data_IF_530121070626
#
_entry.id   IF_530121070626
#
_cell.length_a   1.000
_cell.length_b   1.000
_cell.length_c   1.000
_cell.angle_alpha   90.00
_cell.angle_beta   90.00
_cell.angle_gamma   90.00
#
_symmetry.space_group_name_H-M   'P 1'
#
loop_
_entity.id
_entity.type
_entity.pdbx_description
1 polymer ?
#
# COMPACT_ATOMS: atom_id res chain seq x y z
N UNK A 1 -3.61 -11.16 5.47
CA UNK A 1 -3.16 -11.55 5.33
C UNK A 1 -2.33 -11.21 3.99
N UNK A 2 -0.97 -11.87 3.61
CA UNK A 2 -0.35 -11.57 2.80
C UNK A 2 -0.60 -12.05 1.70
N UNK A 3 -1.31 -11.70 0.35
CA UNK A 3 -1.78 -12.79 -1.05
C UNK A 3 -0.89 -12.53 -1.68
N UNK A 4 0.16 -11.19 -2.11
CA UNK A 4 1.22 -10.84 -2.79
C UNK A 4 2.07 -10.56 -2.43
N UNK A 5 3.53 -11.21 -2.79
CA UNK A 5 4.56 -10.53 -2.49
C UNK A 5 6.18 -10.39 -3.33
N UNK A 6 6.35 -9.17 -3.51
CA UNK A 6 8.00 -9.21 -4.53
C UNK A 6 8.81 -8.67 -3.29
N UNK A 7 9.90 -9.66 -3.04
CA UNK A 7 11.37 -9.44 -2.54
C UNK A 7 12.20 -10.09 -3.26
N UNK A 8 13.75 -9.38 -2.84
CA UNK A 8 14.87 -9.98 -3.62
C UNK A 8 15.27 -11.81 -3.41
N UNK A 9 15.10 -12.48 -3.49
CA UNK A 9 15.38 -13.79 -4.00
C UNK A 9 16.70 -14.08 -2.49
N UNK A 10 17.80 -13.05 -2.82
CA UNK A 10 18.97 -13.13 -2.23
C UNK A 10 18.68 -13.12 -0.57
N UNK A 11 17.92 -12.33 -0.18
CA UNK A 11 17.39 -12.07 1.00
C UNK A 11 16.03 -12.91 2.09
N UNK A 12 15.84 -13.48 0.87
CA UNK A 12 14.37 -14.51 1.57
C UNK A 12 14.53 -14.96 2.94
N UNK A 13 15.49 -15.50 3.13
CA UNK A 13 15.54 -15.43 5.00
C UNK A 13 15.19 -14.54 5.62
N UNK A 14 15.85 -13.60 5.14
CA UNK A 14 15.67 -12.32 6.24
C UNK A 14 14.39 -12.09 6.36
N UNK A 15 13.82 -11.88 4.72
CA UNK A 15 12.40 -11.32 4.35
C UNK A 15 11.70 -12.53 5.63
N UNK A 16 11.34 -13.67 5.56
CA UNK A 16 10.83 -14.57 6.32
C UNK A 16 10.48 -14.45 7.58
N UNK A 17 11.86 -14.45 8.27
CA UNK A 17 12.25 -14.06 9.61
C UNK A 17 11.46 -12.74 10.07
N UNK A 18 11.75 -11.58 9.24
CA UNK A 18 11.23 -10.17 9.47
C UNK A 18 9.44 -10.01 9.30
N UNK A 19 8.70 -11.19 9.15
CA UNK A 19 7.54 -11.95 8.77
C UNK A 19 6.98 -11.67 7.10
N UNK A 20 7.85 -11.20 6.33
CA UNK A 20 7.86 -10.65 4.66
C UNK A 20 7.81 -12.01 3.82
N UNK A 21 6.27 -12.68 4.09
CA UNK A 21 6.18 -13.72 3.01
C UNK A 21 4.68 -14.06 2.82
N UNK A 22 4.63 -14.96 2.00
CA UNK A 22 2.67 -15.07 1.39
C UNK A 22 2.54 -16.12 2.50
N UNK A 23 1.06 -15.18 2.92
CA UNK A 23 0.69 -15.72 4.02
C UNK A 23 0.92 -15.33 5.12
N UNK A 24 2.04 -14.14 5.46
CA UNK A 24 1.85 -13.68 6.82
C UNK A 24 0.75 -12.98 6.91
N UNK A 25 0.44 -12.50 8.06
CA UNK A 25 -1.03 -12.03 8.78
C UNK A 25 -0.53 -10.74 9.66
N UNK A 26 -1.31 -9.65 9.32
CA UNK A 26 -0.43 -8.24 9.50
C UNK A 26 -1.65 -7.27 10.30
N UNK A 27 -2.69 -8.02 10.69
CA UNK A 27 -3.26 -7.36 11.86
C UNK A 27 -2.70 -7.16 13.40
N UNK A 28 -3.31 -5.69 13.62
CA UNK A 28 -2.78 -4.89 15.17
C UNK A 28 -2.75 -6.23 15.97
N UNK A 29 -3.73 -7.21 15.83
CA UNK A 29 -4.21 -7.64 16.97
C UNK A 29 -3.00 -8.91 16.92
N UNK A 30 -2.51 -9.50 16.15
CA UNK A 30 -1.67 -10.31 15.77
C UNK A 30 0.14 -10.11 16.06
N UNK A 31 0.07 -9.03 15.50
CA UNK A 31 1.52 -8.23 15.32
C UNK A 31 1.62 -6.89 15.51
N UNK A 32 0.99 -6.69 17.09
CA UNK A 32 1.54 -5.72 17.13
C UNK A 32 1.00 -4.13 16.27
N UNK A 33 1.33 -2.98 16.80
CA UNK A 33 1.57 -1.51 16.27
C UNK A 33 2.33 -1.96 15.19
N UNK A 34 1.76 -2.08 13.82
CA UNK A 34 2.70 -2.43 12.44
C UNK A 34 1.73 -1.25 11.31
N UNK A 35 2.97 -1.06 10.17
CA UNK A 35 2.49 0.20 9.09
C UNK A 35 0.92 -0.52 8.72
N UNK A 36 1.10 -2.06 8.22
CA UNK A 36 -0.11 -2.61 7.65
C UNK A 36 -0.99 -2.31 8.33
N UNK A 37 -0.92 -3.16 10.04
CA UNK A 37 -2.01 -2.97 10.95
C UNK A 37 -2.89 -1.48 11.20
N UNK A 38 -1.45 -0.52 11.20
CA UNK A 38 -2.44 0.77 11.59
C UNK A 38 -3.07 1.42 10.51
N UNK A 39 -2.64 0.64 9.01
CA UNK A 39 -2.88 1.57 8.12
C UNK A 39 -4.56 0.95 7.95
N UNK A 40 -4.98 -0.58 7.78
CA UNK A 40 -6.08 -1.07 8.17
C UNK A 40 -7.05 0.00 8.96
N UNK A 41 -6.83 0.14 10.37
CA UNK A 41 -7.37 0.64 11.13
C UNK A 41 -7.62 2.17 10.93
N UNK A 42 -6.82 3.05 10.22
CA UNK A 42 -6.90 4.28 10.34
C UNK A 42 -7.39 4.83 8.89
N UNK A 43 -7.43 3.44 7.79
CA UNK A 43 -7.55 4.06 6.74
C UNK A 43 -7.29 4.81 6.02
N UNK A 44 -5.80 5.26 6.61
CA UNK A 44 -4.66 6.55 5.84
C UNK A 44 -3.46 5.65 5.58
N UNK A 45 -2.73 6.34 4.30
CA UNK A 45 -1.52 6.11 3.72
C UNK A 45 -0.25 7.05 5.05
N UNK A 46 0.78 5.43 5.82
CA UNK A 46 1.50 6.19 6.23
C UNK A 46 2.35 5.66 6.23
N UNK A 47 3.63 5.85 7.15
CA UNK A 47 4.59 5.39 7.37
C UNK A 47 5.25 4.93 8.96
N UNK A 48 5.81 3.48 9.02
CA UNK A 48 6.24 3.26 10.43
C UNK A 48 7.83 3.33 10.20
N UNK A 49 8.34 4.32 10.70
CA UNK A 49 9.84 3.90 10.74
C UNK A 49 10.44 3.28 12.23
N UNK A 50 11.40 1.90 11.52
CA UNK A 50 11.94 1.35 12.57
C UNK A 50 11.70 1.62 14.11
N UNK A 51 11.63 2.36 14.80
CA UNK A 51 11.45 2.78 16.30
C UNK A 51 9.81 2.80 16.79
N UNK A 52 9.53 3.01 15.60
CA UNK A 52 7.58 3.44 15.81
C UNK A 52 7.04 2.07 15.54
N UNK A 53 7.46 1.13 15.79
CA UNK A 53 6.95 -0.12 16.00
C UNK A 53 7.06 -0.64 17.31
N UNK A 54 5.48 -0.62 18.46
CA UNK A 54 5.08 -1.07 19.31
C UNK A 54 5.28 -2.72 19.82
N UNK A 55 6.05 -3.34 18.93
CA UNK A 55 6.39 -4.58 19.71
C UNK A 55 7.98 -5.15 18.59
N UNK A 56 8.77 -6.19 19.84
CA UNK A 56 9.37 -6.30 20.16
C UNK A 56 10.01 -7.50 19.07
N UNK A 57 10.44 -7.35 18.24
CA UNK A 57 10.95 -8.45 17.34
C UNK A 57 11.86 -7.83 16.37
N UNK A 58 12.74 -7.41 17.05
CA UNK A 58 14.13 -6.61 16.32
C UNK A 58 14.61 -6.29 14.92
N UNK A 59 13.39 -5.90 14.28
CA UNK A 59 13.74 -5.57 12.99
C UNK A 59 13.84 -3.91 12.47
N UNK A 60 14.51 -3.53 12.21
CA UNK A 60 14.88 -2.29 11.73
C UNK A 60 13.90 -1.59 10.62
N UNK A 61 12.96 -2.53 10.63
CA UNK A 61 12.09 -2.29 8.95
C UNK A 61 11.31 -0.99 9.08
N UNK A 62 11.30 -0.16 8.03
CA UNK A 62 10.10 0.68 8.24
C UNK A 62 9.24 0.38 6.84
N UNK A 63 8.29 0.44 7.19
CA UNK A 63 6.77 0.50 6.38
C UNK A 63 6.70 1.17 5.87
N UNK A 64 5.90 1.03 4.37
CA UNK A 64 4.88 2.41 4.18
C UNK A 64 4.23 2.00 3.61
N UNK A 65 2.63 2.26 3.90
CA UNK A 65 1.40 1.64 3.68
C UNK A 65 0.51 2.52 3.11
N UNK A 66 -0.42 2.05 2.17
CA UNK A 66 -1.15 3.00 1.84
C UNK A 66 -2.55 2.32 1.60
N UNK A 67 -3.90 2.30 2.06
CA UNK A 67 -5.46 1.57 1.68
C UNK A 67 -5.59 1.18 0.61
N UNK A 68 -6.55 0.13 -0.11
CA UNK A 68 -6.82 0.10 -1.47
C UNK A 68 -8.62 0.10 -1.13
N UNK A 69 -9.29 0.26 -2.06
CA UNK A 69 -10.71 0.78 -1.37
C UNK A 69 -11.23 0.05 -2.61
N UNK A 70 -12.40 -0.33 -2.79
CA UNK A 70 -13.08 -0.85 -3.71
C UNK A 70 -14.14 0.42 -4.13
N UNK A 71 -14.82 -0.41 -5.20
CA UNK A 71 -15.85 0.56 -5.84
C UNK A 71 -16.90 0.95 -5.24
N UNK A 72 -16.81 0.71 -3.97
CA UNK A 72 -17.82 1.10 -2.78
C UNK A 72 -17.54 2.02 -1.91
N UNK A 73 -16.12 1.96 -1.87
CA UNK A 73 -15.23 3.11 -0.90
C UNK A 73 -14.88 1.84 0.46
N UNK A 74 -15.12 0.40 -0.03
CA UNK A 74 -14.83 -0.29 1.15
C UNK A 74 -13.49 -0.56 1.17
N UNK A 75 -12.78 -0.43 2.07
CA UNK A 75 -11.53 -0.92 2.61
C UNK A 75 -11.06 -2.40 1.97
N UNK A 76 -10.29 -2.85 1.01
CA UNK A 76 -10.31 -4.48 0.45
C UNK A 76 -8.80 -5.18 0.88
N UNK A 77 -8.29 -4.39 0.45
CA UNK A 77 -6.57 -4.19 0.40
C UNK A 77 -5.75 -3.76 1.27
N UNK A 78 -4.47 -3.70 1.46
CA UNK A 78 -3.47 -1.86 2.07
C UNK A 78 -2.13 -2.69 0.91
N UNK A 79 -1.60 -1.93 0.34
CA UNK A 79 -0.34 -2.01 -0.39
C UNK A 79 1.08 -1.40 0.32
N UNK A 80 1.65 -2.08 0.70
CA UNK A 80 2.55 -1.61 1.30
C UNK A 80 4.20 -1.91 0.68
N UNK A 81 5.19 -1.16 1.20
CA UNK A 81 6.69 -1.55 1.04
C UNK A 81 7.61 -1.20 2.20
N UNK A 82 7.88 -2.65 2.28
CA UNK A 82 8.87 -2.40 3.61
C UNK A 82 10.60 -2.54 3.08
N UNK A 83 11.24 -1.95 3.99
CA UNK A 83 12.38 -1.98 3.62
C UNK A 83 13.25 -2.51 4.58
N UNK A 84 13.80 -3.89 4.77
CA UNK A 84 14.60 -4.67 5.75
C UNK A 84 15.85 -4.08 6.71
N UNK A 85 16.46 -3.17 5.67
CA UNK A 85 17.73 -1.78 6.34
C UNK A 85 17.40 -0.29 5.65
N UNK A 86 16.77 0.48 6.60
CA UNK A 86 16.29 1.97 6.74
C UNK A 86 17.36 2.75 6.17
N UNK A 87 18.28 3.39 5.37
CA UNK A 87 18.45 4.30 5.79
C UNK A 87 18.24 5.53 7.11
N UNK A 88 18.83 5.82 8.01
CA UNK A 88 18.66 7.12 9.24
C UNK A 88 17.77 8.20 8.64
N UNK A 89 18.09 8.86 7.49
CA UNK A 89 17.53 10.22 7.02
C UNK A 89 16.27 9.99 6.32
N UNK A 90 14.97 10.02 7.13
CA UNK A 90 13.86 10.37 6.66
C UNK A 90 13.44 10.83 5.56
N UNK A 91 13.98 11.64 4.49
CA UNK A 91 13.82 12.00 3.53
C UNK A 91 13.52 11.10 2.31
N UNK A 92 13.83 9.74 2.39
CA UNK A 92 13.35 8.45 1.47
C UNK A 92 11.84 8.41 1.69
N UNK A 93 11.53 8.92 3.07
CA UNK A 93 10.03 8.00 3.28
C UNK A 93 8.80 9.01 2.88
N UNK A 94 9.03 10.30 2.38
CA UNK A 94 8.16 11.15 1.61
C UNK A 94 7.62 10.54 -0.12
N UNK A 95 9.19 10.10 -0.26
CA UNK A 95 9.27 9.43 -1.97
C UNK A 95 8.60 7.85 -1.46
N UNK A 96 8.65 6.99 -0.90
CA UNK A 96 8.33 6.00 -0.34
C UNK A 96 6.67 5.60 -0.03
N UNK A 97 5.89 7.29 0.39
CA UNK A 97 4.65 7.03 0.62
C UNK A 97 3.96 8.00 -0.49
N UNK A 98 4.49 8.53 -1.75
CA UNK A 98 4.25 9.20 -2.78
C UNK A 98 4.01 7.99 -3.61
N UNK A 99 5.15 6.90 -3.63
CA UNK A 99 4.94 6.03 -4.52
C UNK A 99 3.74 4.69 -4.34
N UNK A 100 3.77 4.85 -2.80
CA UNK A 100 2.53 3.85 -2.12
C UNK A 100 1.41 3.70 -2.91
N UNK A 101 1.19 5.31 -2.03
CA UNK A 101 -0.20 5.65 -2.26
C UNK A 101 -0.85 6.13 -3.95
N UNK A 102 0.55 6.47 -5.06
CA UNK A 102 0.34 6.65 -6.13
C UNK A 102 -0.55 4.88 -7.07
N UNK A 103 0.70 4.27 -6.30
CA UNK A 103 0.56 2.87 -6.81
C UNK A 103 -0.84 2.08 -6.16
N UNK A 104 -1.24 2.51 -5.17
CA UNK A 104 -2.35 1.86 -4.73
C UNK A 104 -4.08 2.16 -5.56
N UNK A 105 -3.59 3.96 -5.71
CA UNK A 105 -4.58 4.46 -6.43
C UNK A 105 -4.67 4.15 -8.21
N UNK A 106 -3.66 3.60 -8.77
CA UNK A 106 -3.77 2.44 -9.89
C UNK A 106 -4.04 1.48 -9.79
N UNK A 107 -4.36 0.72 -8.88
CA UNK A 107 -4.93 -0.82 -8.64
C UNK A 107 -6.51 -0.31 -8.25
N UNK A 108 -6.61 0.64 -7.82
CA UNK A 108 -8.28 0.99 -7.64
C UNK A 108 -9.03 1.40 -9.25
N UNK A 109 -8.13 2.18 -9.29
CA UNK A 109 -8.72 2.85 -10.96
C UNK A 109 -8.42 1.24 -11.70
N UNK A 110 -7.93 0.59 -11.65
CA UNK A 110 -7.61 -0.67 -12.63
C UNK A 110 -8.76 -1.68 -12.36
N UNK A 111 -9.01 -1.92 -11.16
CA UNK A 111 -10.29 -2.05 -10.67
C UNK A 111 -11.45 -1.55 -11.08
N UNK A 112 -11.67 -0.27 -10.99
CA UNK A 112 -12.79 0.52 -11.25
C UNK A 112 -13.26 0.26 -12.44
N UNK A 113 -12.10 0.41 -13.70
CA UNK A 113 -11.91 -0.22 -15.18
C UNK A 113 -12.39 -1.61 -15.75
N UNK A 114 -11.87 -2.45 -14.75
CA UNK A 114 -12.10 -3.81 -14.74
C UNK A 114 -13.93 -4.36 -14.97
N UNK A 115 -14.32 -3.46 -13.30
CA UNK A 115 -15.54 -3.72 -13.12
C UNK A 115 -16.85 -2.66 -13.34
N UNK A 116 -16.47 -1.58 -14.70
CA UNK A 116 -17.50 -0.86 -15.01
C UNK A 116 -17.25 -0.41 -16.44
N UNK A 117 -17.37 -2.10 -17.26
CA UNK A 117 -17.12 -2.16 -18.74
C UNK A 117 -17.97 -1.58 -19.23
N UNK A 118 -19.33 -1.70 -18.41
CA UNK A 118 -20.41 -1.56 -19.34
C UNK A 118 -21.14 0.12 -18.81
N UNK A 119 -20.82 1.06 -18.20
CA UNK A 119 -20.56 2.10 -17.45
C UNK A 119 -19.65 3.23 -18.05
N UNK A 120 -20.29 4.75 -17.83
CA UNK A 120 -19.84 5.38 -18.31
C UNK A 120 -18.76 6.07 -17.17
N UNK A 121 -17.51 6.22 -17.23
CA UNK A 121 -16.30 6.78 -16.15
C UNK A 121 -15.64 7.87 -16.54
N UNK A 122 -15.89 8.63 -16.18
CA UNK A 122 -15.08 10.20 -16.49
C UNK A 122 -13.81 10.04 -15.44
N UNK A 123 -12.58 10.43 -16.30
CA UNK A 123 -11.26 10.66 -15.33
C UNK A 123 -11.31 12.26 -15.65
N UNK A 124 -10.47 12.14 -14.70
CA UNK A 124 -9.55 13.62 -14.43
C UNK A 124 -8.52 13.70 -13.95
N UNK A 125 -7.82 14.56 -14.90
CA UNK A 125 -6.21 15.22 -15.05
C UNK A 125 -5.91 16.41 -14.90
N UNK A 126 -5.11 16.73 -14.13
CA UNK A 126 -4.67 18.29 -14.16
C UNK A 126 -3.83 18.74 -15.24
N UNK A 127 -2.95 17.26 -16.02
CA UNK A 127 -2.29 17.38 -16.87
C UNK A 127 -2.98 16.51 -18.02
N UNK A 128 -3.15 17.00 -19.27
CA UNK A 128 -4.08 16.25 -20.09
C UNK A 128 -2.96 15.04 -20.77
N UNK A 129 -2.01 15.56 -21.12
CA UNK A 129 -0.77 14.22 -21.25
C UNK A 129 -1.23 13.02 -20.29
N UNK A 130 -1.72 12.86 -19.24
CA UNK A 130 -1.88 11.72 -18.05
C UNK A 130 -3.19 11.37 -18.10
N UNK A 131 -4.17 11.64 -18.77
CA UNK A 131 -5.49 11.48 -18.41
C UNK A 131 -6.02 9.94 -19.13
N UNK A 132 -4.88 9.18 -19.94
CA UNK A 132 -4.89 8.10 -20.89
C UNK A 132 -3.98 7.00 -19.96
N UNK A 133 -3.27 7.34 -18.96
CA UNK A 133 -2.00 6.94 -18.25
C UNK A 133 -2.26 6.47 -16.96
N UNK A 134 -2.51 7.69 -16.31
CA UNK A 134 -2.45 8.22 -14.85
C UNK A 134 -3.28 8.98 -14.18
N UNK A 135 -4.77 9.39 -14.36
CA UNK A 135 -5.33 9.90 -13.88
C UNK A 135 -5.63 10.30 -12.88
N UNK A 136 -5.56 11.47 -12.03
CA UNK A 136 -5.29 11.90 -10.57
C UNK A 136 -6.94 11.41 -9.96
N UNK A 137 -8.45 11.27 -10.56
CA UNK A 137 -8.79 10.72 -10.11
C UNK A 137 -9.98 9.99 -11.01
N UNK A 138 -11.14 9.05 -10.94
CA UNK A 138 -12.10 8.58 -11.97
C UNK A 138 -13.65 8.71 -11.28
N UNK A 139 -14.29 8.67 -11.60
CA UNK A 139 -16.03 8.34 -11.10
C UNK A 139 -16.67 7.75 -12.34
N UNK A 140 -17.22 6.39 -11.91
CA UNK A 140 -18.11 5.68 -12.77
C UNK A 140 -19.32 6.17 -12.62
N UNK A 141 -20.47 6.61 -13.40
CA UNK A 141 -21.76 6.93 -14.00
C UNK A 141 -22.73 5.68 -13.68
N UNK A 142 -23.61 5.52 -13.05
CA UNK A 142 -25.10 4.25 -13.79
C UNK A 142 -25.94 5.43 -14.39
N UNK A 143 -26.18 4.60 -14.99
CA UNK A 143 -27.66 5.42 -16.49
C UNK A 143 -28.59 5.50 -15.57
#
# INVERSE_FOLDING_TARGET
>A
VTVDFLGDPLFMDQLRTAGLYLGSEWSESRTGTCGVGSCIVTGEAMTIHQTDHFDTTHTPLSCTAAPIFDTKGELTAVLDISLLRSPQPKVSQNLALHLVTASARRVELANLMAQMHSEWVLRFSRSPEFLDVDPEAAIALDA
#
